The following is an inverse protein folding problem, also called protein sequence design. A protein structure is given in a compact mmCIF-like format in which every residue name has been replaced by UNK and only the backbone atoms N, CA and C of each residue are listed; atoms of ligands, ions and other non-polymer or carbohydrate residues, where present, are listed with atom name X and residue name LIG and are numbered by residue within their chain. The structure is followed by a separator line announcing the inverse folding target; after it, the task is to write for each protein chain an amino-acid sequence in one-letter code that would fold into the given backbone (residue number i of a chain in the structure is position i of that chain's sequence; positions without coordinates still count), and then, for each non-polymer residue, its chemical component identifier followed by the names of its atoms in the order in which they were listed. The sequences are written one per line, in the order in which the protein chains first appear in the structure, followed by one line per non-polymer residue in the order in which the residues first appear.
data_IF_273595081334
#
_entry.id   IF_273595081334
#
_cell.length_a   1.000
_cell.length_b   1.000
_cell.length_c   1.000
_cell.angle_alpha   90.00
_cell.angle_beta   90.00
_cell.angle_gamma   90.00
#
_symmetry.space_group_name_H-M   'P 1'
#
loop_
_entity.id
_entity.type
_entity.pdbx_description
1 polymer ?
#
# COMPACT_ATOMS: atom_id res chain seq x y z
N UNK A 1 -12.93 -10.95 -12.93
CA UNK A 1 -13.58 -12.06 -11.90
C UNK A 1 -12.27 -12.99 -11.35
N UNK A 2 -11.49 -12.89 -12.53
CA UNK A 2 -10.23 -13.97 -11.89
C UNK A 2 -9.43 -13.88 -10.94
N UNK A 3 -9.07 -12.08 -10.85
CA UNK A 3 -8.23 -11.13 -9.58
C UNK A 3 -8.83 -11.68 -8.29
N UNK A 4 -10.63 -11.13 -8.18
CA UNK A 4 -10.86 -11.50 -6.82
C UNK A 4 -11.01 -12.70 -6.92
N UNK A 5 -10.87 -14.15 -7.30
CA UNK A 5 -11.02 -15.33 -6.82
C UNK A 5 -10.05 -16.06 -6.47
N UNK A 6 -8.83 -15.32 -7.20
CA UNK A 6 -7.16 -15.68 -6.45
C UNK A 6 -6.84 -15.26 -5.30
N UNK A 7 -7.23 -14.01 -5.12
CA UNK A 7 -7.39 -13.73 -3.83
C UNK A 7 -8.40 -13.82 -2.37
N UNK A 8 -9.46 -14.30 -3.04
CA UNK A 8 -10.84 -15.28 -2.12
C UNK A 8 -9.33 -16.54 -1.50
N UNK A 9 -8.78 -17.59 -2.88
CA UNK A 9 -8.14 -18.81 -2.36
C UNK A 9 -7.07 -18.33 -1.87
N UNK A 10 -6.06 -17.14 -1.76
CA UNK A 10 -4.62 -16.61 -1.10
C UNK A 10 -5.31 -16.55 0.22
N UNK A 11 -6.77 -15.54 0.62
CA UNK A 11 -6.68 -16.35 2.11
C UNK A 11 -7.26 -17.51 2.53
N UNK A 12 -7.69 -18.43 1.98
CA UNK A 12 -8.44 -19.39 2.25
C UNK A 12 -6.96 -20.15 2.69
N UNK A 13 -6.30 -20.44 1.74
CA UNK A 13 -4.96 -20.97 1.99
C UNK A 13 -3.96 -20.49 3.18
N UNK A 14 -4.08 -19.45 2.81
CA UNK A 14 -3.36 -18.32 4.58
C UNK A 14 -3.79 -18.50 5.77
N UNK A 15 -4.98 -18.36 5.57
CA UNK A 15 -5.78 -18.86 7.17
C UNK A 15 -5.91 -20.66 7.62
N UNK A 16 -5.50 -21.26 6.75
CA UNK A 16 -5.74 -23.19 6.71
C UNK A 16 -4.23 -23.79 7.12
N UNK A 17 -3.25 -22.94 6.60
CA UNK A 17 -2.26 -24.06 5.95
C UNK A 17 -0.42 -23.40 6.31
N UNK A 18 -0.41 -22.19 6.87
CA UNK A 18 0.44 -21.64 6.97
C UNK A 18 1.34 -20.85 8.25
N UNK A 19 1.99 -21.85 8.83
CA UNK A 19 3.02 -22.10 9.77
C UNK A 19 3.78 -20.73 9.74
N UNK A 20 3.73 -20.04 11.13
CA UNK A 20 5.24 -19.16 11.20
C UNK A 20 6.48 -19.32 10.56
N UNK A 21 7.14 -19.98 10.07
CA UNK A 21 8.13 -20.37 9.74
C UNK A 21 8.18 -20.08 7.81
N UNK A 22 6.88 -19.79 7.63
CA UNK A 22 7.44 -19.72 5.83
C UNK A 22 6.48 -18.07 6.00
N UNK A 23 6.10 -17.54 6.96
CA UNK A 23 5.64 -16.12 6.97
C UNK A 23 6.86 -15.23 6.46
N UNK A 24 8.15 -15.77 6.98
CA UNK A 24 9.48 -14.37 7.03
C UNK A 24 9.86 -14.98 5.16
N UNK A 25 9.60 -15.95 4.81
CA UNK A 25 9.99 -16.21 3.63
C UNK A 25 8.90 -15.61 2.96
N UNK A 26 7.49 -15.58 2.77
CA UNK A 26 6.55 -15.04 1.96
C UNK A 26 6.59 -13.23 2.39
N UNK A 27 6.75 -13.08 3.25
CA UNK A 27 7.13 -11.60 3.17
C UNK A 27 7.94 -11.20 2.54
N UNK A 28 9.61 -11.42 2.91
CA UNK A 28 10.59 -11.60 1.57
C UNK A 28 10.04 -11.61 0.23
N UNK A 29 9.67 -12.72 -0.17
CA UNK A 29 9.24 -13.15 -1.44
C UNK A 29 8.71 -11.99 -2.21
N UNK A 30 7.10 -11.54 -1.53
CA UNK A 30 5.91 -10.64 -1.59
C UNK A 30 7.24 -9.42 -1.94
N UNK A 31 8.11 -8.66 -1.05
CA UNK A 31 8.72 -7.60 -0.88
C UNK A 31 9.55 -7.42 -2.55
N UNK A 32 10.15 -8.87 -2.74
CA UNK A 32 11.32 -8.62 -4.22
C UNK A 32 10.25 -8.81 -5.53
N UNK A 33 9.20 -10.14 -4.79
CA UNK A 33 8.02 -9.48 -6.24
C UNK A 33 7.57 -7.90 -6.34
N UNK A 34 6.90 -7.52 -5.16
CA UNK A 34 6.91 -6.18 -5.17
C UNK A 34 7.89 -5.06 -5.72
N UNK A 35 8.94 -5.07 -5.74
CA UNK A 35 10.10 -4.21 -6.09
C UNK A 35 10.31 -4.54 -7.54
N UNK A 36 10.30 -6.15 -8.16
CA UNK A 36 10.06 -6.07 -9.36
C UNK A 36 8.78 -5.58 -10.18
N UNK A 37 8.08 -5.70 -9.71
CA UNK A 37 6.61 -4.98 -10.49
C UNK A 37 6.84 -3.79 -10.23
N UNK A 38 7.01 -3.12 -9.24
CA UNK A 38 7.45 -1.53 -9.33
C UNK A 38 8.29 -1.04 -10.61
N UNK A 39 9.21 -1.91 -10.60
CA UNK A 39 10.11 -1.82 -11.48
C UNK A 39 9.74 -1.83 -13.10
N UNK A 40 9.57 -3.13 -13.48
CA UNK A 40 8.68 -3.77 -14.61
C UNK A 40 7.34 -2.29 -15.26
N UNK A 41 6.33 -2.14 -14.24
CA UNK A 41 6.09 -0.71 -14.55
C UNK A 41 6.92 0.66 -14.82
N UNK A 42 7.88 1.05 -13.98
CA UNK A 42 8.76 1.87 -14.41
C UNK A 42 9.42 1.66 -15.62
N UNK A 43 9.58 0.46 -16.13
CA UNK A 43 9.85 -0.02 -17.05
C UNK A 43 9.10 0.57 -18.68
N UNK A 44 7.93 0.18 -18.25
CA UNK A 44 6.78 -0.01 -19.12
C UNK A 44 6.15 1.92 -19.49
N UNK A 45 6.21 2.55 -18.38
CA UNK A 45 6.19 4.14 -18.41
C UNK A 45 7.56 4.56 -19.39
N UNK A 46 8.84 4.07 -18.94
CA UNK A 46 9.82 4.74 -19.39
C UNK A 46 10.07 4.15 -20.81
N UNK A 47 9.04 3.36 -21.20
CA UNK A 47 9.51 2.89 -22.70
C UNK A 47 8.65 3.19 -23.83
N UNK A 48 7.52 4.34 -23.09
CA UNK A 48 6.78 4.95 -23.81
C UNK A 48 7.02 6.24 -24.19
N UNK A 49 7.53 6.76 -25.69
CA UNK A 49 8.23 7.92 -26.34
C UNK A 49 7.35 9.08 -25.78
N UNK A 50 5.76 9.25 -25.44
CA UNK A 50 4.93 10.51 -24.92
C UNK A 50 4.87 10.51 -23.71
N UNK A 51 5.20 9.64 -22.78
CA UNK A 51 5.07 9.77 -21.24
C UNK A 51 5.89 11.23 -20.36
N UNK A 52 6.81 11.57 -20.85
CA UNK A 52 7.69 12.76 -20.66
C UNK A 52 6.66 13.99 -21.28
N UNK A 53 6.37 14.35 -22.44
CA UNK A 53 5.70 14.85 -23.31
C UNK A 53 4.36 14.94 -22.49
N UNK A 54 3.51 13.78 -22.54
CA UNK A 54 2.24 14.01 -21.82
C UNK A 54 2.28 14.57 -20.25
N UNK A 55 3.00 13.97 -19.42
CA UNK A 55 3.80 14.48 -17.82
C UNK A 55 3.83 16.16 -18.32
N UNK A 56 4.72 16.42 -18.81
CA UNK A 56 4.64 17.51 -19.26
C UNK A 56 3.33 18.88 -19.61
N UNK A 57 2.70 18.03 -20.62
CA UNK A 57 1.41 18.87 -21.07
C UNK A 57 0.28 18.95 -20.10
N UNK A 58 0.25 17.90 -19.33
CA UNK A 58 -0.44 17.51 -18.32
C UNK A 58 -0.89 17.70 -16.67
N UNK A 59 0.80 17.59 -16.55
CA UNK A 59 1.44 17.55 -15.61
C UNK A 59 0.72 18.37 -13.85
N UNK A 60 0.50 19.15 -14.25
CA UNK A 60 0.10 20.73 -13.57
C UNK A 60 -1.24 19.88 -12.44
N UNK A 61 -2.42 20.02 -13.90
CA UNK A 61 -3.73 19.15 -13.62
C UNK A 61 -3.51 17.37 -12.65
N UNK A 62 -2.80 16.76 -13.42
CA UNK A 62 -3.01 15.65 -12.47
C UNK A 62 -1.84 15.65 -11.49
N UNK A 63 -1.06 16.29 -10.85
CA UNK A 63 -0.51 16.47 -10.11
C UNK A 63 -1.47 16.97 -8.88
N UNK A 64 -2.58 18.13 -9.18
CA UNK A 64 -3.70 18.46 -8.16
C UNK A 64 -4.58 17.19 -8.05
N UNK A 65 -4.95 17.03 -9.28
CA UNK A 65 -5.48 15.40 -9.41
C UNK A 65 -5.48 14.50 -8.15
N UNK A 66 -3.93 14.33 -8.08
CA UNK A 66 -3.62 13.26 -7.15
C UNK A 66 -3.46 13.61 -5.61
N UNK A 67 -2.83 15.24 -5.67
CA UNK A 67 -2.60 15.51 -4.55
C UNK A 67 -4.32 15.99 -3.74
N UNK A 68 -4.81 16.27 -4.33
CA UNK A 68 -6.15 16.79 -3.38
C UNK A 68 -6.97 15.16 -2.87
N UNK A 69 -7.45 14.06 -3.85
CA UNK A 69 -7.88 13.18 -2.75
C UNK A 69 -6.86 12.65 -2.20
N UNK A 70 -5.50 12.09 -2.56
CA UNK A 70 -4.62 11.63 -1.62
C UNK A 70 -4.08 11.97 -0.55
N UNK A 71 -3.99 13.38 -0.63
CA UNK A 71 -4.21 14.44 0.60
C UNK A 71 -5.47 14.40 1.22
N UNK A 72 -6.64 14.21 0.63
CA UNK A 72 -7.74 14.03 1.25
C UNK A 72 -7.82 12.87 2.34
N UNK A 73 -7.77 11.82 1.50
CA UNK A 73 -7.99 10.47 1.97
C UNK A 73 -6.82 10.03 3.29
N UNK A 74 -5.77 11.17 3.16
CA UNK A 74 -4.94 10.65 4.12
C UNK A 74 -4.94 11.69 5.77
N UNK A 75 -5.91 12.87 5.31
CA UNK A 75 -6.48 13.17 6.55
C UNK A 75 -7.50 13.26 7.04
N UNK A 76 -8.27 12.07 6.19
CA UNK A 76 -9.75 11.68 6.74
C UNK A 76 -9.43 10.30 7.29
N UNK A 77 -8.75 9.62 7.07
CA UNK A 77 -7.98 8.42 7.77
C UNK A 77 -7.28 8.89 8.86
N UNK A 78 -6.16 10.03 8.99
CA UNK A 78 -5.52 10.08 10.24
C UNK A 78 -6.40 10.71 10.85
N UNK A 79 -8.08 11.93 11.02
CA UNK A 79 -8.65 12.16 11.67
C UNK A 79 -9.94 10.81 11.70
N UNK A 80 -9.86 9.75 11.02
CA UNK A 80 -10.96 8.79 12.00
C UNK A 80 -10.03 7.93 12.29
N UNK A 81 -8.93 7.08 12.46
CA UNK A 81 -7.79 6.99 13.07
C UNK A 81 -7.33 7.68 14.75
N UNK A 82 -7.91 9.02 14.53
CA UNK A 82 -7.15 9.28 16.12
C UNK A 82 -8.99 9.48 16.78
N UNK A 83 -9.98 9.76 16.24
CA UNK A 83 -11.34 9.65 16.39
C UNK A 83 -11.99 8.33 16.99
N UNK A 84 -11.68 7.03 16.47
CA UNK A 84 -12.24 5.65 16.57
C UNK A 84 -10.93 5.18 17.29
N UNK A 85 -9.81 4.78 17.05
CA UNK A 85 -8.57 4.53 18.10
C UNK A 85 -8.01 5.40 18.56
N UNK A 86 -8.88 5.92 20.06
CA UNK A 86 -8.18 6.45 20.51
C UNK A 86 -6.82 6.10 21.59
N UNK A 87 -5.97 6.18 20.96
CA UNK A 87 -4.51 5.87 21.55
C UNK A 87 -4.57 5.41 23.11
N UNK A 88 -4.30 3.89 23.90
CA UNK A 88 -4.69 3.84 24.63
C UNK A 88 -3.25 3.97 25.41
N UNK A 89 -2.77 5.19 25.32
CA UNK A 89 -1.63 6.19 25.79
C UNK A 89 -1.83 6.39 27.33
N UNK A 90 -2.72 6.44 28.32
CA UNK A 90 -2.77 6.42 29.34
C UNK A 90 -2.71 5.53 30.42
N UNK A 91 -1.78 4.20 30.27
CA UNK A 91 -1.44 3.33 31.10
C UNK A 91 -0.14 2.74 31.24
N UNK A 92 0.85 3.48 30.54
CA UNK A 92 2.57 2.63 30.53
C UNK A 92 3.54 4.07 31.11
N UNK A 93 2.56 5.05 31.15
CA UNK A 93 3.26 6.02 32.27
C UNK A 93 2.91 6.12 33.94
N UNK A 94 2.30 4.98 34.17
CA UNK A 94 2.37 4.64 35.53
C UNK A 94 2.56 3.17 36.29
N UNK A 95 3.65 2.85 35.90
CA UNK A 95 4.31 1.89 36.65
C UNK A 95 5.74 2.14 37.22
N UNK A 96 5.63 3.17 38.18
CA UNK A 96 7.11 2.95 38.91
C UNK A 96 6.97 1.54 40.00
N UNK A 97 7.90 0.75 39.31
CA UNK A 97 8.50 -0.18 39.97
C UNK A 97 9.84 -0.93 39.70
#
# INVERSE_FOLDING_TARGET
MDILLVMCVGVLIGNRFFPEKYKKINEKLQVVCTMLLIFCMGVTLGSREHFLQELGTLGWTSFLFFLFPAGGSLLLVYGLTRKFMPLEKEKKKKEPV
#
